data_IF_447142997159
#
_entry.id   IF_447142997159
#
_cell.length_a   1.000
_cell.length_b   1.000
_cell.length_c   1.000
_cell.angle_alpha   90.00
_cell.angle_beta   90.00
_cell.angle_gamma   90.00
#
_symmetry.space_group_name_H-M   'P 1'
#
loop_
_entity.id
_entity.type
_entity.pdbx_description
1 polymer ?
#
# COMPACT_ATOMS: atom_id res chain seq x y z
N UNK A 1 -6.48 16.64 -19.58
CA UNK A 1 -6.85 15.43 -18.97
C UNK A 1 -7.58 15.66 -17.75
N UNK A 2 -9.07 14.84 -17.54
CA UNK A 2 -9.99 14.70 -16.77
C UNK A 2 -8.77 14.38 -15.70
N UNK A 3 -8.74 14.61 -14.46
CA UNK A 3 -8.21 13.76 -13.18
C UNK A 3 -8.63 12.91 -12.60
N UNK A 4 -8.28 11.65 -12.12
CA UNK A 4 -9.47 10.58 -11.94
C UNK A 4 -9.70 11.24 -10.71
N UNK A 5 -10.78 10.80 -10.41
CA UNK A 5 -11.79 11.25 -9.04
C UNK A 5 -10.85 10.32 -7.48
N UNK A 6 -10.65 8.95 -7.89
CA UNK A 6 -9.93 8.60 -6.91
C UNK A 6 -8.20 9.43 -6.65
N UNK A 7 -7.75 9.64 -7.67
CA UNK A 7 -5.65 10.72 -7.68
C UNK A 7 -6.73 11.63 -7.17
N UNK A 8 -7.67 12.68 -6.82
CA UNK A 8 -7.66 13.75 -6.74
C UNK A 8 -8.25 13.66 -4.95
N UNK A 9 -8.77 12.56 -4.42
CA UNK A 9 -9.12 12.37 -3.17
C UNK A 9 -7.79 11.36 -2.40
N UNK A 10 -6.71 11.07 -2.82
CA UNK A 10 -5.47 10.90 -2.52
C UNK A 10 -4.62 12.10 -2.44
N UNK A 11 -4.77 13.18 -3.43
CA UNK A 11 -3.89 14.16 -3.71
C UNK A 11 -4.51 15.51 -2.17
N UNK A 12 -5.76 15.31 -1.92
CA UNK A 12 -6.53 15.78 -1.04
C UNK A 12 -6.22 15.61 0.28
N UNK A 13 -5.63 14.70 0.56
CA UNK A 13 -5.55 13.88 1.62
C UNK A 13 -4.03 12.98 1.79
N UNK A 14 -3.05 14.00 1.10
CA UNK A 14 -1.76 13.11 0.84
C UNK A 14 -0.72 13.69 2.53
N UNK A 15 -0.59 12.85 2.58
CA UNK A 15 0.12 11.81 4.26
C UNK A 15 1.44 13.02 4.42
N UNK A 16 0.84 14.45 5.44
CA UNK A 16 1.85 15.10 5.57
C UNK A 16 2.70 15.10 7.29
N UNK A 17 2.23 13.42 8.00
CA UNK A 17 2.89 13.38 9.13
C UNK A 17 1.87 13.50 10.20
N UNK A 18 1.14 14.86 10.07
CA UNK A 18 -0.30 14.91 11.08
C UNK A 18 -1.74 14.00 11.18
N UNK A 19 -1.63 14.08 9.28
CA UNK A 19 -3.12 13.21 9.01
C UNK A 19 -3.50 12.16 8.73
N UNK A 20 -2.66 10.76 9.45
CA UNK A 20 -2.47 9.87 8.86
C UNK A 20 -3.68 9.04 8.84
N UNK A 21 -5.01 9.31 10.10
CA UNK A 21 -6.42 8.69 10.02
C UNK A 21 -6.94 9.04 9.23
N UNK A 22 -6.99 10.16 8.39
CA UNK A 22 -7.47 11.09 7.14
C UNK A 22 -7.10 10.82 5.94
N UNK A 23 -5.36 10.36 5.65
CA UNK A 23 -4.86 9.68 4.99
C UNK A 23 -5.45 7.93 4.87
N UNK A 24 -5.16 7.22 5.45
CA UNK A 24 -5.92 5.95 5.57
C UNK A 24 -6.85 5.61 4.95
N UNK A 25 -8.08 6.60 5.56
CA UNK A 25 -9.71 6.82 5.22
C UNK A 25 -9.25 6.66 3.66
N UNK A 26 -9.19 7.98 3.04
CA UNK A 26 -8.61 8.15 1.64
C UNK A 26 -8.11 6.86 0.84
N UNK A 27 -7.27 6.38 1.76
CA UNK A 27 -6.33 5.20 0.86
C UNK A 27 -7.12 3.69 0.97
N UNK A 28 -7.92 3.51 2.23
CA UNK A 28 -8.52 2.57 1.68
C UNK A 28 -10.39 2.87 0.99
N UNK A 29 -10.57 3.76 1.09
CA UNK A 29 -11.68 4.17 -0.35
C UNK A 29 -10.87 3.61 -1.91
N UNK A 30 -9.56 3.99 -2.04
CA UNK A 30 -9.08 3.73 -3.36
C UNK A 30 -8.87 1.97 -3.57
N UNK A 31 -7.97 1.22 -2.45
CA UNK A 31 -7.87 0.21 -2.43
C UNK A 31 -9.06 -0.93 -2.39
N UNK A 32 -10.22 -0.10 -1.63
CA UNK A 32 -11.26 -1.46 -2.28
C UNK A 32 -12.24 -0.94 -3.03
N UNK A 33 -12.06 0.70 -3.97
CA UNK A 33 -12.57 0.27 -5.25
C UNK A 33 -11.79 -0.94 -6.27
N UNK A 34 -10.69 -0.48 -6.25
CA UNK A 34 -9.06 -1.47 -6.90
C UNK A 34 -9.06 -3.19 -6.20
N UNK A 35 -9.92 -3.83 -5.13
CA UNK A 35 -10.60 -4.66 -4.40
C UNK A 35 -9.20 -5.52 -3.82
N UNK A 36 -8.05 -4.27 -3.45
CA UNK A 36 -6.67 -4.65 -2.99
C UNK A 36 -6.64 -4.25 -1.35
N UNK A 37 -7.72 -3.90 -0.53
CA UNK A 37 -7.54 -3.91 0.51
C UNK A 37 -6.41 -4.87 1.54
N UNK A 38 -7.08 -6.16 1.14
CA UNK A 38 -6.01 -6.93 1.90
C UNK A 38 -4.78 -7.37 1.57
N UNK A 39 -4.32 -6.36 0.78
CA UNK A 39 -2.32 -5.95 0.50
C UNK A 39 -2.02 -5.90 1.88
N UNK A 40 -3.17 -4.84 2.75
CA UNK A 40 -2.75 -3.64 3.69
C UNK A 40 -2.14 -4.34 5.11
N UNK A 41 -2.81 -6.08 5.28
CA UNK A 41 -3.67 -6.02 6.55
C UNK A 41 -2.90 -7.84 6.88
N UNK A 42 -2.98 -8.09 5.42
CA UNK A 42 -2.49 -10.16 4.93
C UNK A 42 -0.69 -9.85 4.97
N UNK A 43 -0.20 -10.85 5.59
CA UNK A 43 1.53 -10.87 5.91
C UNK A 43 1.68 -11.64 3.87
N UNK A 44 2.79 -11.05 3.42
CA UNK A 44 3.95 -11.33 2.49
C UNK A 44 3.54 -12.94 2.37
N UNK A 45 3.20 -13.93 1.67
CA UNK A 45 3.00 -15.63 1.19
C UNK A 45 4.90 -16.01 0.75
N UNK A 46 4.45 -16.78 2.12
CA UNK A 46 5.34 -17.62 1.90
C UNK A 46 6.37 -18.27 0.36
N UNK A 47 7.57 -18.18 0.32
CA UNK A 47 7.91 -18.72 -0.94
C UNK A 47 7.55 -19.84 -1.66
N UNK A 48 7.02 -19.92 -2.68
CA UNK A 48 6.52 -21.23 -3.54
C UNK A 48 7.91 -22.22 -3.63
N UNK A 49 7.30 -23.30 -2.84
CA UNK A 49 8.11 -24.91 -3.72
C UNK A 49 8.13 -24.66 -4.91
N UNK A 50 9.35 -25.77 -5.50
CA UNK A 50 9.69 -25.96 -6.80
C UNK A 50 8.54 -26.75 -7.36
N UNK A 51 7.94 -27.16 -6.84
CA UNK A 51 6.72 -28.55 -6.91
C UNK A 51 5.97 -28.15 -7.18
N UNK A 52 5.59 -26.28 -6.78
CA UNK A 52 4.07 -26.05 -6.63
C UNK A 52 3.11 -26.11 -8.18
N UNK A 53 2.01 -26.00 -7.67
CA UNK A 53 0.88 -26.31 -8.77
C UNK A 53 0.99 -24.93 -9.68
N UNK A 54 0.50 -25.24 -11.40
CA UNK A 54 0.43 -23.73 -11.90
C UNK A 54 -0.49 -22.71 -11.49
N UNK A 55 -1.66 -23.47 -10.31
CA UNK A 55 -2.55 -22.34 -10.11
C UNK A 55 -1.89 -21.53 -8.48
N UNK A 56 -1.07 -22.45 -7.85
CA UNK A 56 -0.32 -21.67 -6.86
C UNK A 56 0.45 -20.24 -7.37
N UNK A 57 1.00 -21.00 -7.99
CA UNK A 57 2.23 -19.79 -8.89
C UNK A 57 1.82 -18.79 -9.37
N UNK A 58 0.26 -18.48 -10.17
CA UNK A 58 -0.29 -17.42 -10.68
C UNK A 58 -1.10 -16.83 -9.55
N UNK A 59 -1.39 -17.25 -8.06
CA UNK A 59 -2.07 -17.01 -7.19
C UNK A 59 -0.81 -15.79 -6.28
N UNK A 60 0.32 -16.64 -6.44
CA UNK A 60 1.36 -16.04 -5.43
C UNK A 60 2.35 -14.43 -6.77
N UNK A 61 2.01 -14.90 -7.94
CA UNK A 61 2.55 -13.69 -8.75
C UNK A 61 0.90 -12.42 -8.37
N UNK A 62 0.15 -12.96 -8.94
CA UNK A 62 -0.74 -12.06 -8.87
C UNK A 62 -1.05 -11.28 -6.87
N UNK A 63 -0.56 -12.13 -6.01
CA UNK A 63 -0.31 -11.18 -4.88
C UNK A 63 0.88 -10.60 -4.68
N UNK A 64 2.23 -10.67 -5.83
CA UNK A 64 2.87 -9.83 -5.56
C UNK A 64 2.71 -8.29 -6.43
N UNK A 65 1.96 -8.97 -7.53
CA UNK A 65 1.81 -7.86 -8.16
C UNK A 65 0.46 -6.57 -7.58
N UNK A 66 -0.31 -7.07 -6.93
CA UNK A 66 -1.00 -6.29 -6.07
C UNK A 66 -0.49 -5.62 -5.11
N UNK A 67 0.69 -6.04 -4.19
CA UNK A 67 1.53 -5.29 -3.44
C UNK A 67 1.98 -4.42 -4.25
N UNK A 68 2.35 -4.71 -4.92
CA UNK A 68 3.80 -3.54 -5.69
C UNK A 68 2.67 -2.33 -6.14
N UNK A 69 1.28 -2.69 -6.59
CA UNK A 69 0.15 -1.53 -6.87
C UNK A 69 0.24 -1.06 -5.66
N UNK A 70 -0.13 -1.21 -4.50
CA UNK A 70 -0.32 -0.86 -2.88
C UNK A 70 0.58 0.11 -2.58
N UNK A 71 1.93 -0.94 -2.59
CA UNK A 71 3.47 0.14 -2.30
C UNK A 71 3.12 1.50 -2.92
N UNK A 72 3.22 1.17 -4.61
CA UNK A 72 3.24 2.51 -5.44
C UNK A 72 1.99 3.10 -5.21
N UNK A 73 0.55 3.02 -4.64
CA UNK A 73 -0.06 4.15 -4.28
C UNK A 73 0.30 4.73 -3.24
N UNK A 74 0.99 3.66 -2.15
CA UNK A 74 1.08 4.29 -0.61
C UNK A 74 2.31 5.18 -0.93
N UNK A 75 3.61 5.28 -1.60
CA UNK A 75 4.19 6.45 -1.72
C UNK A 75 4.50 7.05 -2.49
N UNK A 76 3.72 7.36 -3.26
CA UNK A 76 2.97 8.55 -4.17
C UNK A 76 1.96 9.43 -2.95
N UNK A 77 1.30 9.13 -2.74
CA UNK A 77 0.19 9.53 -1.71
C UNK A 77 0.58 10.21 -0.26
N UNK A 78 2.03 10.34 -0.31
CA UNK A 78 3.06 10.78 0.66
C UNK A 78 4.14 11.94 0.24
N UNK A 79 4.42 12.62 1.32
CA UNK A 79 5.19 13.85 1.28
C UNK A 79 6.76 13.44 1.11
N UNK A 80 7.65 14.22 0.14
CA UNK A 80 8.67 13.22 -0.15
C UNK A 80 9.71 13.14 1.14
N UNK A 81 9.47 13.57 2.30
CA UNK A 81 10.21 13.44 3.38
C UNK A 81 9.65 12.00 4.29
N UNK A 82 8.58 11.73 4.12
CA UNK A 82 7.89 10.35 4.14
C UNK A 82 8.57 8.72 3.56
N UNK A 83 8.43 9.25 1.87
CA UNK A 83 9.10 8.79 0.96
C UNK A 83 10.31 8.04 1.33
N UNK A 84 11.19 8.91 1.73
CA UNK A 84 12.25 8.92 1.77
C UNK A 84 12.79 7.58 2.46
N UNK A 85 11.56 7.99 4.16
CA UNK A 85 11.92 7.19 5.32
C UNK A 85 11.62 5.62 4.47
N UNK A 86 10.73 5.62 4.27
CA UNK A 86 9.99 4.15 3.92
C UNK A 86 10.35 3.60 2.61
N UNK A 87 10.81 4.22 1.65
CA UNK A 87 11.41 3.65 0.27
C UNK A 87 12.30 2.13 0.54
N UNK A 88 12.75 1.98 1.42
CA UNK A 88 13.50 0.46 1.83
C UNK A 88 13.11 -0.36 2.05
N UNK A 89 11.16 -0.15 2.19
CA UNK A 89 10.06 -1.28 2.67
C UNK A 89 9.60 -1.56 1.60
N UNK A 90 9.57 -3.24 1.69
CA UNK A 90 9.18 -3.62 0.28
C UNK A 90 7.60 -4.20 -0.25
N UNK A 91 7.06 -4.40 1.34
CA UNK A 91 5.70 -4.78 1.34
C UNK A 91 4.85 -3.74 2.18
N UNK A 92 3.57 -3.72 1.06
CA UNK A 92 2.27 -2.52 1.65
C UNK A 92 1.89 -3.10 3.11
N UNK A 93 1.88 -3.87 3.80
CA UNK A 93 1.33 -4.19 4.83
C UNK A 93 2.59 -3.45 6.33
N UNK A 94 4.19 -3.77 6.14
CA UNK A 94 4.93 -3.41 6.41
C UNK A 94 5.32 -1.58 6.76
N UNK A 95 4.94 -1.06 4.90
CA UNK A 95 4.69 0.33 4.78
C UNK A 95 3.80 0.78 5.77
N UNK A 96 2.46 0.13 6.03
CA UNK A 96 1.69 0.92 6.44
C UNK A 96 2.39 0.65 8.08
N UNK A 97 2.46 -0.45 8.84
CA UNK A 97 3.06 -0.59 10.26
C UNK A 97 3.89 0.66 10.21
N UNK A 98 4.87 0.56 9.78
CA UNK A 98 6.02 2.05 10.14
C UNK A 98 5.51 3.00 9.99
N UNK A 99 4.59 3.35 8.96
CA UNK A 99 4.16 4.76 8.92
C UNK A 99 2.99 5.15 10.04
N UNK A 100 2.22 3.89 11.24
CA UNK A 100 1.73 3.63 11.74
C UNK A 100 2.33 4.56 13.41
N UNK A 101 3.45 3.84 13.33
CA UNK A 101 4.62 3.81 14.27
C UNK A 101 5.15 5.39 14.31
N UNK A 102 5.51 5.89 13.18
CA UNK A 102 6.34 6.98 13.06
C UNK A 102 5.24 7.82 13.40
N UNK A 103 4.06 7.80 13.28
CA UNK A 103 3.44 8.76 12.98
C UNK A 103 2.27 9.14 14.22
N UNK A 104 1.94 8.06 14.74
CA UNK A 104 1.01 7.89 15.96
C UNK A 104 1.50 7.04 17.64
N UNK A 105 2.61 6.44 17.07
CA UNK A 105 2.88 5.73 18.45
C UNK A 105 4.43 6.26 19.43
N UNK A 106 4.07 7.90 19.04
CA UNK A 106 5.33 8.70 19.44
C UNK A 106 5.48 8.45 21.04
#
# INVERSE_FOLDING_TARGET
MSKNPLTIILEANKLNGNNYNDWLRSLNIILDFETQTYALDQSPPASLPEDSSAKERVMFEKWHDDDRKVCSIILTSMTIELHVVTSCTCHAVWLRKLLKELLILK
#
